data_IF_894870900311
#
_entry.id   IF_894870900311
#
_cell.length_a   1.000
_cell.length_b   1.000
_cell.length_c   1.000
_cell.angle_alpha   90.00
_cell.angle_beta   90.00
_cell.angle_gamma   90.00
#
_symmetry.space_group_name_H-M   'P 1'
#
loop_
_entity.id
_entity.type
_entity.pdbx_description
1 polymer ?
#
# COMPACT_ATOMS: atom_id res chain seq x y z
N UNK A 1 -7.54 13.89 3.72
CA UNK A 1 -6.48 13.10 4.08
C UNK A 1 -4.97 12.64 3.60
N UNK A 2 -3.85 12.89 3.22
CA UNK A 2 -3.36 12.05 2.73
C UNK A 2 -1.70 11.80 3.18
N UNK A 3 -1.70 10.15 3.50
CA UNK A 3 -0.48 9.63 4.11
C UNK A 3 0.85 9.65 3.07
N UNK A 4 1.81 9.57 3.75
CA UNK A 4 3.03 9.27 2.86
C UNK A 4 2.96 8.04 2.54
N UNK A 5 4.43 7.74 1.09
CA UNK A 5 4.81 6.15 0.30
C UNK A 5 5.06 5.34 1.60
N UNK A 6 4.98 4.10 1.22
CA UNK A 6 5.68 3.18 2.33
C UNK A 6 5.86 3.26 4.07
N UNK A 7 4.62 3.92 4.61
CA UNK A 7 4.40 4.87 5.65
C UNK A 7 4.60 3.56 6.93
N UNK A 8 3.86 2.79 6.72
CA UNK A 8 4.07 1.68 7.69
C UNK A 8 5.87 0.56 8.26
N UNK A 9 5.90 0.93 7.06
CA UNK A 9 7.87 0.36 7.22
C UNK A 9 8.63 1.12 6.96
N UNK A 10 8.46 2.42 6.28
CA UNK A 10 9.50 3.17 5.48
C UNK A 10 10.15 2.35 4.18
N UNK A 11 10.66 3.57 3.30
CA UNK A 11 10.64 3.30 1.86
C UNK A 11 12.02 3.28 1.68
N UNK A 12 12.99 2.73 2.80
CA UNK A 12 14.59 1.93 2.25
C UNK A 12 14.15 0.67 3.67
N UNK A 13 13.47 0.66 4.06
CA UNK A 13 13.32 -0.76 5.25
C UNK A 13 12.96 -1.71 4.22
N UNK A 14 14.09 -2.49 3.05
CA UNK A 14 13.32 -3.55 2.04
C UNK A 14 13.36 -4.54 2.90
N UNK A 15 14.70 -4.57 3.73
CA UNK A 15 14.34 -6.22 4.71
C UNK A 15 13.40 -6.53 5.73
N UNK A 16 12.14 -5.81 5.82
CA UNK A 16 11.04 -5.89 6.74
C UNK A 16 10.00 -6.19 5.76
N UNK A 17 9.67 -5.63 3.98
CA UNK A 17 8.71 -5.48 3.40
C UNK A 17 7.97 -6.79 3.23
N UNK A 18 8.90 -8.32 3.50
CA UNK A 18 8.42 -9.70 3.28
C UNK A 18 7.42 -9.78 4.61
N UNK A 19 8.26 -9.59 5.37
CA UNK A 19 7.37 -9.79 6.72
C UNK A 19 6.18 -8.96 7.17
N UNK A 20 6.17 -7.96 6.72
CA UNK A 20 4.89 -7.02 7.22
C UNK A 20 4.55 -6.61 6.02
N UNK A 21 4.30 -7.50 4.45
CA UNK A 21 3.43 -7.03 3.72
C UNK A 21 2.45 -7.66 4.20
N UNK A 22 0.86 -6.85 4.39
CA UNK A 22 -0.33 -7.30 4.20
C UNK A 22 -1.30 -7.80 2.78
N UNK A 23 -2.37 -8.22 2.92
CA UNK A 23 -3.45 -8.28 1.68
C UNK A 23 -3.98 -6.89 2.16
N UNK A 24 -4.61 -6.47 0.88
CA UNK A 24 -5.83 -5.40 0.61
C UNK A 24 -6.72 -5.41 1.86
N UNK A 25 -7.20 -6.55 2.12
CA UNK A 25 -8.42 -6.59 3.25
C UNK A 25 -7.47 -7.50 4.98
N UNK A 26 -5.82 -6.73 4.86
CA UNK A 26 -5.43 -6.49 5.83
C UNK A 26 -5.52 -6.06 6.73
N UNK A 27 -5.19 -5.68 8.39
CA UNK A 27 -5.11 -4.88 9.46
C UNK A 27 -4.90 -3.34 9.25
N UNK A 28 -4.19 -3.00 7.71
CA UNK A 28 -3.83 -1.71 8.10
C UNK A 28 -4.94 -1.42 6.85
N UNK A 29 -5.56 -1.71 6.12
CA UNK A 29 -6.85 -1.46 5.27
C UNK A 29 -8.12 -1.60 6.04
N UNK A 30 -7.88 -2.33 7.12
CA UNK A 30 -9.55 -2.11 8.19
C UNK A 30 -9.37 -0.63 8.33
N UNK A 31 -8.20 -0.49 9.26
CA UNK A 31 -7.87 0.56 10.59
C UNK A 31 -8.47 1.85 9.65
N UNK A 32 -7.36 2.10 8.19
CA UNK A 32 -7.90 3.20 6.97
C UNK A 32 -9.00 3.01 6.77
N UNK A 33 -9.79 2.34 6.15
CA UNK A 33 -11.72 2.27 6.42
C UNK A 33 -12.13 2.93 7.15
N UNK A 34 -11.66 2.57 8.53
CA UNK A 34 -12.37 2.66 10.00
C UNK A 34 -12.17 4.37 10.04
N UNK A 35 -10.76 4.88 9.70
CA UNK A 35 -10.49 6.22 10.08
C UNK A 35 -11.25 6.84 9.06
N UNK A 36 -11.27 7.02 7.65
CA UNK A 36 -11.90 7.47 6.94
C UNK A 36 -13.44 7.73 6.91
N UNK A 37 -14.20 6.23 7.75
CA UNK A 37 -15.74 6.61 8.04
C UNK A 37 -16.00 7.42 9.64
N UNK A 38 -14.88 7.34 10.40
CA UNK A 38 -15.36 7.92 11.69
C UNK A 38 -14.73 9.71 11.35
N UNK A 39 -13.88 10.10 10.42
CA UNK A 39 -13.72 11.34 9.98
C UNK A 39 -14.21 12.28 9.40
N UNK A 40 -15.06 10.88 8.50
CA UNK A 40 -16.04 11.17 7.65
C UNK A 40 -15.49 12.10 5.67
N UNK A 41 -14.44 11.63 5.70
CA UNK A 41 -13.58 12.41 4.71
C UNK A 41 -12.76 10.95 3.46
N UNK A 42 -12.54 11.78 2.18
CA UNK A 42 -11.84 11.10 1.71
C UNK A 42 -10.15 10.66 2.14
N UNK A 43 -9.77 9.80 2.13
CA UNK A 43 -8.58 9.37 2.66
C UNK A 43 -7.95 8.54 1.78
N UNK A 44 -6.23 9.50 1.02
CA UNK A 44 -5.38 8.75 0.47
C UNK A 44 -4.43 7.92 1.67
N UNK A 45 -4.90 6.53 1.70
CA UNK A 45 -4.00 6.18 2.83
C UNK A 45 -2.33 5.63 2.60
N UNK A 46 -1.68 6.54 1.90
CA UNK A 46 -0.36 6.82 1.54
C UNK A 46 -0.28 5.26 0.20
N UNK A 47 0.63 4.70 0.48
CA UNK A 47 1.14 3.31 0.37
C UNK A 47 1.53 2.34 1.29
N UNK A 48 1.45 1.10 1.20
CA UNK A 48 2.16 -0.39 1.75
C UNK A 48 2.63 -1.38 1.31
N UNK A 49 3.42 -2.32 1.79
CA UNK A 49 3.80 -3.60 1.13
C UNK A 49 2.21 -4.03 1.10
N UNK A 50 1.99 -4.33 -0.17
CA UNK A 50 0.83 -5.56 -0.16
C UNK A 50 1.47 -7.25 -0.69
N UNK A 51 0.78 -8.08 -0.48
CA UNK A 51 1.15 -9.28 -0.50
C UNK A 51 -0.11 -9.35 -1.68
N UNK A 52 0.20 -9.98 -2.60
CA UNK A 52 -0.87 -10.80 -3.43
C UNK A 52 -1.19 -12.11 -3.65
N UNK A 53 -2.48 -12.43 -4.01
CA UNK A 53 -2.53 -14.22 -3.23
C UNK A 53 -1.78 -15.31 -3.85
N UNK A 54 -1.53 -14.49 -5.26
CA UNK A 54 0.28 -15.52 -5.30
C UNK A 54 1.75 -15.45 -5.02
N UNK A 55 1.50 -14.63 -3.70
CA UNK A 55 2.90 -14.01 -2.90
C UNK A 55 3.85 -12.92 -3.14
N UNK A 56 3.38 -12.14 -4.61
CA UNK A 56 3.84 -11.04 -5.34
C UNK A 56 4.17 -9.89 -4.01
N UNK A 57 4.99 -9.36 -3.86
CA UNK A 57 5.01 -7.75 -3.08
C UNK A 57 4.59 -6.79 -4.11
N UNK A 58 3.75 -5.86 -3.51
CA UNK A 58 3.75 -5.03 -4.19
C UNK A 58 3.94 -3.32 -3.57
N UNK A 59 4.48 -2.36 -4.36
CA UNK A 59 3.65 -1.00 -3.26
C UNK A 59 2.68 -0.26 -3.41
N UNK A 60 1.61 -0.27 -2.75
CA UNK A 60 0.21 -0.27 -3.08
C UNK A 60 -0.25 1.08 -2.30
N UNK A 61 -0.57 1.67 -3.04
CA UNK A 61 -1.67 2.72 -2.79
C UNK A 61 -3.31 2.38 -2.95
N UNK A 62 -3.82 3.04 -1.76
CA UNK A 62 -5.23 2.78 -1.05
C UNK A 62 -6.32 4.26 -0.92
N UNK A 63 -7.32 3.94 -1.74
CA UNK A 63 -7.74 5.66 -1.32
C UNK A 63 -9.22 4.78 -1.13
N UNK A 64 -9.58 5.22 0.06
CA UNK A 64 -11.00 5.02 1.02
C UNK A 64 -12.01 6.43 0.76
N UNK A 65 -13.64 5.90 0.77
CA UNK A 65 -14.37 7.03 0.82
C UNK A 65 -14.86 7.71 1.85
N UNK A 66 -15.36 8.61 1.77
CA UNK A 66 -15.69 8.94 3.30
C UNK A 66 -16.80 7.90 4.08
N UNK A 67 -17.04 7.24 3.44
CA UNK A 67 -17.74 5.54 4.02
C UNK A 67 -17.13 4.61 4.43
N UNK A 68 -16.20 5.02 4.40
CA UNK A 68 -15.08 3.80 4.92
C UNK A 68 -14.47 2.49 3.59
N UNK A 69 -15.53 2.76 2.13
CA UNK A 69 -15.12 1.94 1.60
C UNK A 69 -14.14 2.13 0.18
N UNK A 70 -13.43 0.95 -0.22
CA UNK A 70 -11.88 1.00 -0.57
C UNK A 70 -12.44 1.25 -2.08
N UNK A 71 -12.04 2.92 -2.08
CA UNK A 71 -12.49 3.14 -3.70
C UNK A 71 -11.64 2.74 -5.12
N UNK A 72 -10.35 2.47 -4.88
CA UNK A 72 -9.56 2.52 -5.66
C UNK A 72 -8.15 1.99 -4.94
N UNK A 73 -7.48 1.46 -5.81
CA UNK A 73 -6.02 0.60 -5.05
C UNK A 73 -4.62 1.38 -6.65
N UNK A 74 -3.56 1.21 -6.49
CA UNK A 74 -2.48 1.45 -7.35
C UNK A 74 -1.12 0.69 -6.65
N UNK A 75 -1.10 -0.22 -7.70
CA UNK A 75 0.54 -0.57 -7.26
C UNK A 75 1.38 0.22 -8.51
N UNK A 76 2.60 0.19 -7.76
CA UNK A 76 3.53 1.43 -8.32
C UNK A 76 3.88 0.44 -9.30
N UNK A 77 4.14 1.38 -10.34
CA UNK A 77 4.23 0.94 -11.73
C UNK A 77 5.89 1.48 -11.95
N UNK A 78 6.77 2.21 -11.67
CA UNK A 78 7.96 2.91 -11.69
C UNK A 78 8.48 2.33 -10.31
N UNK A 79 9.05 1.47 -10.01
CA UNK A 79 10.02 1.17 -8.40
C UNK A 79 11.63 1.76 -8.98
N UNK A 80 11.91 2.01 -7.33
CA UNK A 80 13.14 2.70 -7.13
C UNK A 80 14.25 1.63 -6.81
N UNK A 81 15.18 1.58 -7.53
CA UNK A 81 15.88 0.73 -7.09
C UNK A 81 16.87 0.45 -8.10
N UNK A 82 18.27 -0.17 -8.13
CA UNK A 82 19.10 -0.94 -8.96
C UNK A 82 18.85 -2.54 -9.11
N UNK A 83 19.80 -2.81 -7.76
CA UNK A 83 20.63 -3.70 -7.28
C UNK A 83 19.74 -4.40 -6.05
N UNK A 84 18.87 -3.81 -5.06
CA UNK A 84 18.22 -3.75 -4.23
C UNK A 84 16.85 -2.92 -3.76
N UNK A 85 16.16 -3.42 -3.06
CA UNK A 85 15.13 -2.76 -2.20
C UNK A 85 13.74 -2.73 -3.15
N UNK A 86 12.81 -2.13 -3.79
CA UNK A 86 11.64 -2.37 -4.31
C UNK A 86 11.60 -2.90 -6.10
N UNK A 87 13.16 -2.46 -6.62
CA UNK A 87 13.08 -2.98 -7.97
C UNK A 87 13.67 -4.31 -8.14
N UNK A 88 13.96 -5.07 -6.58
CA UNK A 88 14.09 -6.24 -6.87
C UNK A 88 13.03 -7.59 -6.01
N UNK A 89 12.43 -6.47 -5.25
CA UNK A 89 11.64 -7.82 -4.13
C UNK A 89 10.37 -7.22 -4.63
N UNK A 90 9.62 -6.50 -5.57
CA UNK A 90 8.34 -6.04 -5.54
C UNK A 90 8.01 -6.47 -7.28
N UNK A 91 6.71 -6.49 -7.01
CA UNK A 91 6.00 -6.45 -9.01
C UNK A 91 6.05 -5.03 -9.32
N UNK A 92 5.75 -4.87 -10.58
CA UNK A 92 5.42 -3.85 -10.85
C UNK A 92 3.89 -4.20 -11.47
N UNK A 93 3.20 -2.60 -10.71
CA UNK A 93 1.57 -2.28 -11.53
C UNK A 93 1.52 -2.34 -13.12
N UNK A 94 -0.10 -3.19 -13.33
CA UNK A 94 -0.16 -2.60 -14.91
C UNK A 94 -0.67 -0.99 -15.22
N UNK A 95 -0.84 -0.38 -16.32
CA UNK A 95 -1.14 0.82 -17.05
C UNK A 95 -2.86 0.18 -17.33
N UNK A 96 -3.60 0.65 -17.17
CA UNK A 96 -5.00 0.67 -18.01
C UNK A 96 -4.95 1.58 -18.83
#
# INVERSE_FOLDING_TARGET
>A
MVLPELWTTGAFAYESFDAEAESLEGPTSDAMANAASEAGVWLHAGSIPERAPDGTLYNTSLVFTPGGELAATYRKIHRFGFDKGEAVLMGRGASW
#
